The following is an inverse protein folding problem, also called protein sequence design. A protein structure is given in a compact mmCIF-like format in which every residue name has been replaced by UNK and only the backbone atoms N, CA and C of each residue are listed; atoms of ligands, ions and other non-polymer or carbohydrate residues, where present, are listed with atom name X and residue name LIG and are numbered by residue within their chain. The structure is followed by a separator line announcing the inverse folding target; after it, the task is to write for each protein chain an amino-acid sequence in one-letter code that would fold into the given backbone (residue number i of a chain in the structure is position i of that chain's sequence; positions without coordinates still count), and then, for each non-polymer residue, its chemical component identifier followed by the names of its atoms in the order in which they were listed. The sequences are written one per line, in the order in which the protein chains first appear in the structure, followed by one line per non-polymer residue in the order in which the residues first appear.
data_IF_014034278927
#
_entry.id   IF_014034278927
#
_cell.length_a   1.000
_cell.length_b   1.000
_cell.length_c   1.000
_cell.angle_alpha   90.00
_cell.angle_beta   90.00
_cell.angle_gamma   90.00
#
_symmetry.space_group_name_H-M   'P 1'
#
loop_
_entity.id
_entity.type
_entity.pdbx_description
1 polymer ?
#
# COMPACT_ATOMS: atom_id res chain seq x y z
N UNK A 1 -46.52 -57.09 -17.38
CA UNK A 1 -45.15 -56.26 -17.78
C UNK A 1 -45.66 -54.81 -17.78
N UNK A 2 -45.08 -53.84 -16.89
CA UNK A 2 -45.29 -52.38 -16.90
C UNK A 2 -43.62 -51.62 -16.99
N UNK A 3 -44.00 -51.01 -17.46
CA UNK A 3 -42.52 -50.16 -17.96
C UNK A 3 -41.43 -49.36 -17.22
N UNK A 4 -40.32 -49.56 -17.14
CA UNK A 4 -39.58 -48.55 -16.15
C UNK A 4 -39.65 -46.86 -16.67
N UNK A 5 -39.34 -46.17 -15.46
CA UNK A 5 -39.37 -44.59 -15.24
C UNK A 5 -37.91 -44.68 -15.67
N UNK A 6 -37.07 -44.01 -15.67
CA UNK A 6 -36.10 -42.83 -16.10
C UNK A 6 -36.18 -42.11 -15.59
N UNK A 7 -35.30 -42.47 -13.81
CA UNK A 7 -34.35 -41.19 -12.93
C UNK A 7 -33.89 -40.23 -13.92
N UNK A 8 -33.63 -38.87 -14.37
CA UNK A 8 -32.94 -37.85 -14.76
C UNK A 8 -31.77 -37.35 -13.26
N UNK A 9 -30.88 -37.76 -13.35
CA UNK A 9 -29.92 -36.99 -12.31
C UNK A 9 -29.45 -35.71 -12.86
N UNK A 10 -30.04 -34.81 -12.34
CA UNK A 10 -29.38 -33.23 -12.40
C UNK A 10 -28.25 -32.85 -11.03
N UNK A 11 -27.10 -33.07 -11.84
CA UNK A 11 -25.81 -32.45 -11.46
C UNK A 11 -26.18 -31.27 -10.54
N UNK A 12 -26.02 -30.36 -9.77
CA UNK A 12 -25.59 -29.51 -8.73
C UNK A 12 -24.30 -28.97 -9.03
N UNK A 13 -24.32 -28.21 -9.30
CA UNK A 13 -22.74 -27.42 -9.66
C UNK A 13 -22.78 -26.73 -8.67
N UNK A 14 -21.82 -26.56 -7.08
CA UNK A 14 -21.81 -25.61 -6.14
C UNK A 14 -20.83 -24.65 -6.36
N UNK A 15 -21.48 -23.47 -6.88
CA UNK A 15 -20.61 -22.85 -7.35
C UNK A 15 -20.25 -21.49 -6.63
N UNK A 16 -19.18 -22.36 -5.72
CA UNK A 16 -18.89 -21.09 -4.09
C UNK A 16 -18.62 -19.58 -5.05
N UNK A 17 -19.89 -18.62 -4.30
CA UNK A 17 -19.61 -17.48 -4.79
C UNK A 17 -19.03 -16.84 -3.20
N UNK A 18 -17.25 -16.22 -3.39
CA UNK A 18 -16.77 -15.46 -2.98
C UNK A 18 -17.53 -14.04 -3.07
N UNK A 19 -17.87 -13.01 -1.76
CA UNK A 19 -18.11 -12.04 -1.93
C UNK A 19 -17.39 -11.18 -1.39
N UNK A 20 -16.40 -10.43 -2.53
CA UNK A 20 -15.47 -10.11 -2.11
C UNK A 20 -15.81 -8.02 -2.38
N UNK A 21 -16.07 -7.77 -0.94
CA UNK A 21 -16.28 -6.87 -0.46
C UNK A 21 -15.45 -5.58 -1.38
N UNK A 22 -14.84 -5.00 -2.45
CA UNK A 22 -14.06 -3.77 -2.28
C UNK A 22 -15.13 -2.63 -2.01
N UNK A 23 -14.38 -2.09 -0.72
CA UNK A 23 -14.49 -0.66 -0.20
C UNK A 23 -13.93 0.41 -0.33
N UNK A 24 -14.91 1.42 -1.67
CA UNK A 24 -13.93 2.44 -2.49
C UNK A 24 -14.12 3.49 -1.26
N UNK A 25 -13.06 3.94 -0.31
CA UNK A 25 -12.83 5.36 0.37
C UNK A 25 -12.74 6.50 -0.81
N UNK A 26 -13.79 6.87 -1.01
CA UNK A 26 -13.73 8.33 -2.02
C UNK A 26 -13.09 8.82 -0.99
N UNK A 27 -11.83 10.08 -1.39
CA UNK A 27 -11.34 11.11 -0.76
C UNK A 27 -11.57 12.10 -2.27
N UNK A 28 -12.74 13.28 -2.05
CA UNK A 28 -12.55 14.02 -3.22
C UNK A 28 -12.25 15.12 -2.56
N UNK A 29 -11.29 15.66 -4.02
CA UNK A 29 -11.00 17.19 -4.52
C UNK A 29 -9.80 18.15 -3.15
N UNK A 30 -8.66 18.14 -3.36
CA UNK A 30 -7.69 19.27 -3.47
C UNK A 30 -6.97 19.57 -4.49
N UNK A 31 -7.38 19.94 -6.09
CA UNK A 31 -6.51 20.35 -6.74
C UNK A 31 -6.86 21.37 -7.67
N UNK A 32 -7.37 22.65 -6.73
CA UNK A 32 -7.57 24.03 -8.30
C UNK A 32 -6.23 24.60 -8.32
N UNK A 33 -6.18 24.68 -9.83
CA UNK A 33 -5.49 25.84 -10.32
C UNK A 33 -4.33 25.65 -10.89
N UNK A 34 -3.66 25.08 -12.20
CA UNK A 34 -3.23 26.10 -12.81
C UNK A 34 -3.08 25.83 -14.56
N UNK A 35 -4.43 26.52 -14.53
CA UNK A 35 -4.70 26.60 -16.30
C UNK A 35 -3.39 27.15 -16.85
N UNK A 36 -2.34 26.28 -18.01
CA UNK A 36 -2.26 26.78 -19.38
C UNK A 36 -2.68 26.80 -20.46
N UNK A 37 -3.14 27.60 -21.17
CA UNK A 37 -4.06 27.63 -22.84
C UNK A 37 -2.94 26.73 -23.55
N UNK A 38 -3.21 26.04 -24.22
CA UNK A 38 -2.78 26.03 -25.45
C UNK A 38 -3.33 25.23 -26.30
N UNK A 39 -4.46 24.78 -27.44
CA UNK A 39 -4.80 25.04 -28.65
C UNK A 39 -5.21 23.62 -29.06
N UNK A 40 -6.55 23.59 -29.28
CA UNK A 40 -7.21 22.30 -30.15
C UNK A 40 -6.56 21.72 -31.44
N UNK A 41 -6.29 20.47 -31.73
CA UNK A 41 -7.06 20.00 -32.55
C UNK A 41 -7.59 18.92 -32.47
N UNK A 42 -8.60 18.08 -32.43
CA UNK A 42 -9.44 16.92 -32.62
C UNK A 42 -9.07 16.12 -34.53
N UNK A 43 -8.59 15.37 -34.54
CA UNK A 43 -8.50 14.35 -35.31
C UNK A 43 -9.34 12.85 -35.40
N UNK A 44 -10.29 12.58 -35.81
CA UNK A 44 -11.02 11.89 -35.92
C UNK A 44 -10.09 10.41 -36.82
N UNK A 45 -10.19 9.00 -35.78
CA UNK A 45 -9.94 7.61 -36.65
C UNK A 45 -8.84 7.41 -36.88
N UNK A 46 -8.62 6.71 -35.99
CA UNK A 46 -8.04 4.73 -35.65
C UNK A 46 -7.19 4.83 -34.25
N UNK A 47 -7.57 3.94 -33.60
CA UNK A 47 -6.99 3.08 -32.63
C UNK A 47 -5.54 2.50 -33.33
N UNK A 48 -4.16 3.29 -32.95
CA UNK A 48 -3.54 2.30 -32.91
C UNK A 48 -2.33 3.22 -31.62
N UNK A 49 -2.31 2.87 -30.54
CA UNK A 49 -1.68 3.01 -29.45
C UNK A 49 0.02 2.86 -30.23
N UNK A 50 0.48 3.74 -30.81
CA UNK A 50 2.07 4.12 -31.15
C UNK A 50 2.70 4.22 -29.37
N UNK A 51 3.46 2.54 -28.95
CA UNK A 51 3.95 3.26 -28.26
C UNK A 51 4.85 4.57 -28.14
N UNK A 52 4.95 5.66 -27.80
CA UNK A 52 5.85 6.45 -27.57
C UNK A 52 7.36 5.98 -27.12
N UNK A 53 7.81 5.95 -28.05
CA UNK A 53 9.43 5.69 -27.65
C UNK A 53 10.35 6.56 -27.19
N UNK A 54 10.19 7.69 -27.36
CA UNK A 54 10.81 9.05 -26.88
C UNK A 54 11.44 8.81 -25.91
N UNK A 55 12.73 9.30 -25.35
CA UNK A 55 13.56 9.95 -24.41
C UNK A 55 12.84 10.34 -23.04
N UNK A 56 11.93 10.79 -23.41
CA UNK A 56 11.13 11.39 -22.51
C UNK A 56 10.07 10.96 -21.87
N UNK A 57 9.36 9.57 -22.75
CA UNK A 57 8.22 8.75 -22.72
C UNK A 57 8.77 7.54 -21.93
N UNK A 58 9.96 6.96 -22.37
CA UNK A 58 10.81 5.83 -21.63
C UNK A 58 11.81 6.68 -20.10
N UNK A 59 11.86 7.75 -20.03
CA UNK A 59 12.24 8.64 -18.86
C UNK A 59 11.04 8.28 -17.50
N UNK A 60 9.58 8.87 -18.20
CA UNK A 60 8.36 8.46 -17.78
C UNK A 60 8.41 7.41 -17.08
N UNK A 61 8.57 5.68 -17.45
CA UNK A 61 8.14 4.65 -17.58
C UNK A 61 9.24 4.33 -16.59
N UNK A 62 10.52 5.00 -16.93
CA UNK A 62 10.95 4.16 -15.48
C UNK A 62 11.24 5.08 -14.31
N UNK A 63 10.52 6.02 -14.34
CA UNK A 63 10.24 6.74 -13.07
C UNK A 63 9.11 6.04 -12.31
N UNK A 64 8.16 5.40 -13.20
CA UNK A 64 6.75 5.36 -12.92
C UNK A 64 7.19 3.57 -12.51
N UNK A 65 7.89 3.03 -13.16
CA UNK A 65 8.73 1.41 -12.76
C UNK A 65 9.47 1.60 -11.64
N UNK A 66 10.41 2.61 -10.94
CA UNK A 66 10.79 2.69 -10.70
C UNK A 66 10.02 2.85 -9.13
N UNK A 67 9.46 4.06 -8.99
CA UNK A 67 8.18 4.28 -7.86
C UNK A 67 7.61 2.89 -7.55
N UNK A 68 7.24 2.43 -8.35
CA UNK A 68 6.07 0.93 -8.24
C UNK A 68 7.16 -0.15 -7.75
N UNK A 69 7.97 -0.12 -7.99
CA UNK A 69 8.78 -1.30 -7.45
C UNK A 69 9.52 -1.10 -6.61
N UNK A 70 10.00 0.23 -6.25
CA UNK A 70 10.54 0.99 -4.77
C UNK A 70 9.61 1.58 -3.45
N UNK A 71 8.59 1.42 -3.78
CA UNK A 71 7.12 2.09 -3.24
C UNK A 71 6.02 1.60 -2.71
N UNK A 72 6.13 -0.08 -3.38
CA UNK A 72 4.66 -1.01 -3.22
C UNK A 72 5.09 -2.30 -2.36
N UNK A 73 5.93 -2.05 -1.40
CA UNK A 73 6.68 -3.45 -0.43
C UNK A 73 6.17 -2.94 1.36
N UNK A 74 6.36 -4.04 1.73
CA UNK A 74 6.85 -3.42 3.32
C UNK A 74 7.93 -4.17 3.60
N UNK A 75 8.38 -3.52 4.91
CA UNK A 75 9.82 -3.78 5.38
C UNK A 75 9.05 -4.06 6.60
N UNK A 76 9.85 -5.53 7.08
CA UNK A 76 9.98 -6.26 8.34
C UNK A 76 10.57 -5.79 9.38
N UNK A 77 9.65 -5.27 10.77
CA UNK A 77 10.25 -4.62 11.72
C UNK A 77 11.04 -5.18 12.23
N UNK A 78 12.37 -5.45 12.65
CA UNK A 78 13.22 -6.07 13.37
C UNK A 78 13.77 -5.44 14.65
N UNK A 79 13.08 -4.29 14.51
CA UNK A 79 13.70 -3.32 15.88
C UNK A 79 14.51 -1.96 15.37
N UNK A 80 14.26 -1.78 13.98
CA UNK A 80 14.60 -0.84 13.86
C UNK A 80 14.01 0.95 13.57
N UNK A 81 13.05 0.45 13.17
CA UNK A 81 11.28 1.35 14.41
C UNK A 81 11.24 0.97 15.68
N UNK A 82 11.52 1.99 16.55
CA UNK A 82 11.12 2.01 18.01
C UNK A 82 9.92 2.29 18.38
N UNK A 83 8.96 1.86 17.29
CA UNK A 83 7.41 1.95 17.75
C UNK A 83 7.31 0.42 18.58
N UNK A 84 6.39 0.49 19.36
CA UNK A 84 5.95 -0.78 20.19
C UNK A 84 4.89 -1.21 19.47
N UNK A 85 5.29 -2.87 19.14
CA UNK A 85 4.06 -3.61 18.42
C UNK A 85 4.13 -3.32 17.00
N UNK A 86 5.01 -2.60 16.93
CA UNK A 86 5.46 -2.38 14.79
C UNK A 86 5.80 -3.45 14.15
N UNK A 87 5.21 -4.04 13.55
CA UNK A 87 5.57 -5.86 13.19
C UNK A 87 6.17 -5.04 11.53
N UNK A 88 5.35 -4.76 11.05
CA UNK A 88 6.28 -4.10 9.34
C UNK A 88 5.38 -2.84 8.82
N UNK A 89 6.18 -2.01 8.21
CA UNK A 89 6.35 -0.47 7.83
C UNK A 89 6.58 -0.55 6.19
N UNK A 90 6.03 0.91 5.45
CA UNK A 90 6.32 1.04 4.27
C UNK A 90 7.26 1.82 3.98
N UNK A 91 8.25 1.67 3.02
CA UNK A 91 9.60 2.34 2.81
C UNK A 91 9.32 4.26 3.03
N UNK A 92 8.58 4.30 2.86
CA UNK A 92 7.94 6.02 3.37
C UNK A 92 7.98 6.00 4.54
N UNK A 93 7.55 5.12 5.36
CA UNK A 93 7.45 5.33 6.74
C UNK A 93 5.93 5.27 7.36
N UNK A 94 5.35 5.93 6.56
CA UNK A 94 4.23 6.60 6.43
C UNK A 94 2.67 5.45 6.68
N UNK A 95 3.17 3.86 6.82
CA UNK A 95 2.28 2.98 7.22
C UNK A 95 3.13 2.48 7.91
N UNK A 96 2.36 2.30 9.49
CA UNK A 96 3.16 0.87 10.49
C UNK A 96 1.72 0.17 10.51
N UNK A 97 2.22 -1.21 10.16
CA UNK A 97 1.28 -2.24 10.47
C UNK A 97 1.96 -3.02 11.89
N UNK A 98 0.78 -2.46 13.27
CA UNK A 98 0.55 -3.00 14.28
C UNK A 98 0.22 -4.48 14.54
N UNK A 99 0.36 -5.02 15.61
CA UNK A 99 0.06 -6.66 16.42
C UNK A 99 -1.58 -6.00 15.85
N UNK A 100 -2.17 -5.60 16.63
CA UNK A 100 -3.64 -5.04 16.78
C UNK A 100 -3.75 -4.01 15.74
N UNK A 101 -3.48 -3.56 14.51
CA UNK A 101 -4.14 -2.56 13.98
C UNK A 101 -3.24 -2.20 13.10
N UNK A 102 -2.96 -0.32 12.56
CA UNK A 102 -2.11 -0.18 11.68
C UNK A 102 -2.39 1.36 11.72
N UNK A 103 -0.89 2.30 11.78
CA UNK A 103 -0.61 3.96 11.59
C UNK A 103 -0.96 4.27 10.47
N UNK A 104 -1.70 5.20 9.94
CA UNK A 104 -1.38 6.03 9.14
C UNK A 104 -1.02 7.82 8.83
N UNK A 105 0.28 8.16 8.59
CA UNK A 105 0.94 9.21 9.32
C UNK A 105 0.91 10.57 7.95
N UNK A 106 0.36 11.19 7.59
CA UNK A 106 -0.25 12.37 6.60
C UNK A 106 0.67 13.42 7.39
N UNK A 107 1.82 14.04 6.16
CA UNK A 107 2.49 15.18 6.66
C UNK A 107 3.03 15.73 5.69
N UNK A 108 3.16 16.99 5.76
CA UNK A 108 3.87 17.73 4.97
C UNK A 108 5.36 18.55 5.76
N UNK A 109 6.10 18.32 4.70
CA UNK A 109 7.09 18.97 5.32
C UNK A 109 7.14 20.58 4.85
N UNK A 110 7.64 21.57 5.54
CA UNK A 110 7.41 22.87 5.12
C UNK A 110 9.16 23.26 6.12
N UNK A 111 8.94 24.22 4.96
CA UNK A 111 10.29 25.17 5.65
C UNK A 111 9.96 25.90 6.80
N UNK A 112 11.01 27.16 7.36
CA UNK A 112 11.05 27.75 8.55
C UNK A 112 9.60 28.65 8.15
N UNK A 113 9.15 29.02 7.12
CA UNK A 113 8.30 30.34 6.40
C UNK A 113 6.94 29.59 6.04
N UNK A 114 7.05 28.18 6.83
CA UNK A 114 5.48 27.48 5.95
C UNK A 114 5.53 27.21 4.72
N UNK A 115 6.23 27.48 4.02
CA UNK A 115 6.45 27.12 2.31
C UNK A 115 6.83 25.49 2.09
N UNK A 116 5.44 24.99 1.71
CA UNK A 116 5.61 23.44 1.30
C UNK A 116 7.05 23.34 0.55
N UNK A 117 7.86 22.57 1.42
CA UNK A 117 8.65 22.06 0.30
C UNK A 117 8.79 20.91 -0.84
N UNK A 118 8.69 21.01 -1.87
CA UNK A 118 8.72 19.72 -2.82
C UNK A 118 9.15 18.54 -2.15
N UNK A 119 8.79 17.35 -2.25
CA UNK A 119 9.25 16.32 -1.70
C UNK A 119 10.00 15.83 -3.35
N UNK A 120 11.29 16.13 -3.57
CA UNK A 120 11.96 15.75 -4.56
C UNK A 120 12.88 14.43 -4.42
N UNK A 121 12.98 13.13 -4.87
CA UNK A 121 13.58 12.17 -4.77
C UNK A 121 15.18 12.53 -3.68
N UNK A 122 15.55 13.72 -4.12
CA UNK A 122 17.07 13.76 -3.94
C UNK A 122 16.93 15.61 -3.79
N UNK A 123 17.71 15.96 -2.79
CA UNK A 123 17.98 17.31 -2.74
C UNK A 123 19.48 17.41 -2.70
N UNK A 124 20.12 17.87 -3.33
CA UNK A 124 21.73 17.55 -3.06
C UNK A 124 22.28 18.34 -1.92
N UNK A 125 22.80 18.26 -0.85
CA UNK A 125 23.24 18.38 0.40
C UNK A 125 23.77 19.95 0.06
N UNK A 126 24.56 20.35 -0.27
CA UNK A 126 24.90 21.78 -0.69
C UNK A 126 23.85 22.52 -0.95
N UNK A 127 22.26 22.02 -1.80
CA UNK A 127 21.14 22.83 -1.56
C UNK A 127 20.21 22.74 -0.50
N UNK A 128 20.71 21.62 0.64
CA UNK A 128 20.30 21.99 1.76
C UNK A 128 20.66 23.39 2.83
N UNK A 129 21.85 23.75 2.14
CA UNK A 129 22.38 24.92 3.06
C UNK A 129 21.33 26.41 2.46
N UNK A 130 20.62 26.71 3.19
CA UNK A 130 19.66 27.77 2.96
C UNK A 130 18.24 27.13 3.89
N UNK A 131 17.92 26.36 3.37
CA UNK A 131 16.50 25.63 4.17
C UNK A 131 16.90 25.89 5.40
N UNK A 132 15.97 26.79 6.25
CA UNK A 132 16.09 27.20 7.74
C UNK A 132 15.70 25.36 8.21
N UNK A 133 15.19 25.65 9.39
CA UNK A 133 14.70 24.48 10.57
C UNK A 133 13.39 24.11 9.30
N UNK A 134 13.70 22.94 8.63
CA UNK A 134 12.67 21.84 8.29
C UNK A 134 11.23 21.36 9.45
N UNK A 135 10.11 21.56 9.00
CA UNK A 135 9.25 21.47 10.06
C UNK A 135 8.31 20.22 9.14
N UNK A 136 8.22 19.21 9.99
CA UNK A 136 6.93 18.10 9.69
C UNK A 136 6.15 19.03 10.97
N UNK A 137 4.94 18.88 9.90
CA UNK A 137 3.07 18.55 10.37
C UNK A 137 2.32 18.04 9.84
N UNK A 138 1.95 17.40 10.39
CA UNK A 138 0.98 16.15 10.28
C UNK A 138 0.03 15.81 11.04
N UNK A 139 -1.28 14.76 10.63
CA UNK A 139 -2.03 13.85 11.39
C UNK A 139 -1.51 12.88 11.40
N UNK A 140 -1.59 11.81 12.64
CA UNK A 140 -1.37 10.38 12.44
C UNK A 140 -2.46 9.68 12.98
N UNK A 141 -2.92 9.02 12.49
CA UNK A 141 -4.14 7.96 12.39
C UNK A 141 -3.86 6.99 12.67
N UNK A 142 -3.94 6.35 13.87
CA UNK A 142 -4.10 4.97 14.50
C UNK A 142 -5.63 4.09 14.37
N UNK A 143 -5.42 3.00 14.07
CA UNK A 143 -6.73 2.17 13.33
C UNK A 143 -6.53 0.99 14.31
N UNK A 144 -7.01 0.43 14.89
CA UNK A 144 -7.22 -0.44 16.02
C UNK A 144 -8.72 -1.14 15.40
N UNK A 145 -7.69 -2.86 15.43
CA UNK A 145 -9.48 -3.62 15.21
C UNK A 145 -9.86 -4.05 16.63
N UNK A 146 -11.48 -3.79 16.58
CA UNK A 146 -12.54 -3.55 17.76
C UNK A 146 -12.69 -5.33 17.65
N UNK A 147 -12.64 -5.54 19.21
CA UNK A 147 -12.78 -6.83 19.25
C UNK A 147 -11.95 -8.17 18.99
N UNK A 148 -11.24 -7.79 18.36
CA UNK A 148 -9.94 -8.43 17.16
C UNK A 148 -9.60 -9.75 18.60
N UNK A 149 -9.23 -11.05 18.03
CA UNK A 149 -9.13 -11.43 18.75
C UNK A 149 -7.25 -11.50 18.71
N UNK A 150 -6.10 -12.48 19.11
CA UNK A 150 -5.06 -12.30 18.87
C UNK A 150 -4.68 -12.63 17.61
N UNK A 151 -4.35 -11.99 16.40
CA UNK A 151 -4.08 -12.75 14.99
C UNK A 151 -2.59 -12.98 14.93
N UNK A 152 -2.49 -13.81 14.30
CA UNK A 152 -0.70 -14.39 13.77
C UNK A 152 -0.73 -13.09 12.74
N UNK A 153 0.04 -12.80 12.35
CA UNK A 153 0.81 -11.73 11.26
C UNK A 153 1.77 -12.25 10.72
N UNK A 154 1.74 -12.36 9.36
CA UNK A 154 2.81 -12.79 8.66
C UNK A 154 3.07 -12.07 7.28
N UNK A 155 4.21 -11.78 7.02
CA UNK A 155 4.74 -11.09 5.35
C UNK A 155 4.48 -12.20 4.63
N UNK A 156 3.56 -11.77 3.52
CA UNK A 156 3.26 -12.56 2.74
C UNK A 156 4.19 -12.11 0.52
N UNK A 157 4.74 -13.48 0.21
CA UNK A 157 4.84 -12.78 -1.31
C UNK A 157 6.21 -11.86 -1.25
N UNK A 158 7.14 -12.52 -0.49
CA UNK A 158 8.65 -12.00 0.07
C UNK A 158 9.00 -11.30 -1.63
N UNK A 159 9.91 -10.56 -1.59
CA UNK A 159 10.68 -10.02 -2.45
C UNK A 159 12.09 -10.14 -2.77
N UNK A 160 12.64 -10.08 -4.12
CA UNK A 160 13.93 -10.81 -4.23
C UNK A 160 14.91 -9.88 -3.76
N UNK A 161 14.73 -8.88 -2.81
CA UNK A 161 15.87 -8.00 -2.26
C UNK A 161 15.16 -8.15 -0.99
N UNK A 162 16.40 -7.54 -0.10
CA UNK A 162 16.46 -7.27 0.96
C UNK A 162 16.87 -5.78 1.69
N UNK A 163 16.35 -5.08 2.83
CA UNK A 163 16.71 -3.72 3.11
C UNK A 163 17.71 -3.93 4.51
N UNK A 164 18.65 -2.71 3.97
CA UNK A 164 19.68 -2.69 5.23
C UNK A 164 19.62 -1.44 5.70
N UNK A 165 19.82 -0.87 7.26
CA UNK A 165 19.71 0.10 7.41
C UNK A 165 21.11 0.26 8.67
N UNK A 166 22.10 1.31 8.32
CA UNK A 166 23.36 1.67 8.74
C UNK A 166 22.51 2.69 9.67
N UNK A 167 22.61 2.59 10.99
CA UNK A 167 21.59 4.03 12.10
C UNK A 167 23.20 4.25 12.61
N UNK A 168 23.32 5.53 12.43
CA UNK A 168 24.42 6.23 12.81
C UNK A 168 25.66 5.39 13.13
N UNK A 169 26.47 5.72 13.90
CA UNK A 169 28.14 5.25 13.73
C UNK A 169 28.25 4.08 15.39
N UNK A 170 27.27 3.16 16.03
CA UNK A 170 26.62 2.48 16.46
C UNK A 170 26.51 1.11 15.56
N UNK A 171 27.42 -0.07 15.31
CA UNK A 171 27.18 -1.22 14.49
C UNK A 171 25.81 -2.06 15.22
N UNK A 172 25.65 -1.81 16.59
CA UNK A 172 24.37 -2.45 17.44
C UNK A 172 23.11 -1.96 16.82
N UNK A 173 23.07 -0.95 15.76
CA UNK A 173 21.90 -0.09 15.51
C UNK A 173 21.40 -0.46 13.95
N UNK A 174 22.79 -1.24 13.19
CA UNK A 174 23.09 -1.93 12.13
C UNK A 174 21.91 -3.18 11.62
N UNK A 175 21.34 -2.88 10.86
CA UNK A 175 20.07 -3.91 10.68
C UNK A 175 20.82 -4.20 9.30
N UNK A 176 20.72 -5.86 8.61
CA UNK A 176 21.20 -6.13 7.45
C UNK A 176 20.24 -7.45 7.19
N UNK A 177 20.20 -7.47 5.85
CA UNK A 177 19.22 -8.73 5.23
C UNK A 177 17.81 -8.58 5.77
N UNK A 178 17.15 -7.43 6.02
CA UNK A 178 15.90 -7.25 6.36
C UNK A 178 14.70 -7.69 5.38
N UNK A 179 14.09 -8.63 5.34
CA UNK A 179 13.29 -8.90 4.34
C UNK A 179 11.82 -7.77 4.20
N UNK A 180 11.31 -8.32 2.98
CA UNK A 180 10.87 -7.24 2.25
C UNK A 180 9.74 -8.16 1.59
N UNK A 181 8.11 -7.31 1.67
CA UNK A 181 6.75 -8.26 1.58
C UNK A 181 6.36 -7.35 0.68
N UNK A 182 5.62 -8.33 -0.47
CA UNK A 182 4.39 -7.42 -0.74
C UNK A 182 2.95 -7.36 -0.65
N UNK A 183 2.88 -8.24 0.33
CA UNK A 183 1.19 -8.33 1.41
C UNK A 183 1.73 -8.48 2.62
N UNK A 184 1.34 -8.10 3.80
CA UNK A 184 1.21 -8.90 4.98
C UNK A 184 -0.10 -9.14 5.83
N UNK A 185 -0.15 -10.08 5.95
CA UNK A 185 -2.13 -11.00 6.25
C UNK A 185 -1.55 -11.54 7.56
N UNK A 186 -2.68 -10.60 8.01
CA UNK A 186 -3.58 -11.07 9.49
C UNK A 186 -4.04 -12.05 9.38
N UNK A 187 -4.04 -13.07 10.38
CA UNK A 187 -4.64 -14.48 10.33
C UNK A 187 -6.09 -13.93 11.45
N UNK A 188 -7.24 -14.81 11.00
CA UNK A 188 -8.34 -14.70 12.35
C UNK A 188 -8.27 -13.72 13.24
N UNK A 189 -8.30 -12.37 12.46
CA UNK A 189 -8.41 -10.90 13.25
C UNK A 189 -9.94 -11.32 13.81
N UNK A 190 -10.61 -11.73 13.72
CA UNK A 190 -12.17 -12.29 13.41
C UNK A 190 -12.51 -13.74 13.37
N UNK A 191 -13.26 -14.48 14.19
CA UNK A 191 -13.13 -15.76 13.69
C UNK A 191 -13.35 -16.08 12.46
N UNK A 192 -12.64 -16.52 12.19
CA UNK A 192 -12.92 -17.42 10.31
C UNK A 192 -12.77 -15.90 9.28
N UNK A 193 -11.98 -15.01 9.92
CA UNK A 193 -12.10 -13.53 8.90
C UNK A 193 -10.41 -13.00 8.86
N UNK A 194 -9.74 -13.11 7.78
CA UNK A 194 -8.52 -12.59 7.66
C UNK A 194 -8.34 -11.13 7.40
N UNK A 195 -7.83 -10.25 7.51
CA UNK A 195 -7.19 -9.12 6.87
C UNK A 195 -5.69 -9.03 6.32
N UNK A 196 -5.57 -8.65 4.26
CA UNK A 196 -5.04 -8.82 3.58
C UNK A 196 -4.52 -7.35 3.54
N UNK A 197 -3.29 -6.96 3.86
CA UNK A 197 -2.43 -5.21 3.59
C UNK A 197 -1.96 -5.87 2.33
N UNK A 198 -1.83 -4.48 1.33
CA UNK A 198 -1.09 -4.07 -0.01
C UNK A 198 -1.18 -2.69 0.31
N UNK A 199 0.03 -2.39 -0.52
CA UNK A 199 0.53 -1.13 -1.16
C UNK A 199 0.10 -0.81 -2.48
N UNK A 200 -0.50 0.23 -2.74
CA UNK A 200 -0.84 0.46 -3.77
C UNK A 200 -0.74 1.50 -4.53
N UNK A 201 0.19 2.53 -5.51
CA UNK A 201 0.69 3.66 -5.82
C UNK A 201 0.56 4.07 -4.43
N UNK A 202 1.49 3.85 -3.54
CA UNK A 202 2.16 4.61 -2.42
C UNK A 202 0.77 4.64 -1.65
N UNK A 203 -0.28 4.03 -1.70
CA UNK A 203 -1.31 4.00 -0.64
C UNK A 203 -1.62 2.69 0.09
N UNK A 204 -2.09 2.34 1.23
CA UNK A 204 -2.42 1.21 1.55
C UNK A 204 -4.25 1.02 1.30
N UNK A 205 -4.16 -0.76 0.93
CA UNK A 205 -5.29 -1.07 0.84
C UNK A 205 -4.97 -2.28 1.52
N UNK A 206 -6.61 -2.80 1.62
CA UNK A 206 -6.51 -3.78 2.83
C UNK A 206 -7.83 -4.85 1.88
N UNK A 207 -8.01 -5.95 2.02
CA UNK A 207 -9.08 -7.00 1.72
C UNK A 207 -9.57 -7.49 2.91
N UNK A 208 -10.47 -7.77 3.21
CA UNK A 208 -11.20 -8.87 4.58
C UNK A 208 -11.55 -9.97 3.77
N UNK A 209 -10.95 -11.35 4.11
CA UNK A 209 -11.32 -12.12 3.26
C UNK A 209 -11.98 -13.26 4.82
N UNK A 210 -13.28 -12.88 4.72
CA UNK A 210 -14.33 -14.15 5.30
C UNK A 210 -14.49 -15.07 4.57
N UNK A 211 -14.02 -16.23 5.60
CA UNK A 211 -14.05 -18.13 5.43
C UNK A 211 -15.51 -18.48 5.19
N UNK A 212 -16.31 -19.08 4.78
CA UNK A 212 -17.45 -19.92 5.36
C UNK A 212 -17.88 -20.12 5.99
N UNK A 213 -18.81 -19.47 6.76
CA UNK A 213 -19.76 -19.67 7.91
C UNK A 213 -18.98 -19.26 8.79
N UNK A 214 -18.30 -18.12 8.25
CA UNK A 214 -18.07 -16.33 9.65
C UNK A 214 -19.00 -15.72 9.23
N UNK A 215 -19.04 -14.99 10.15
CA UNK A 215 -20.56 -13.78 10.32
C UNK A 215 -19.43 -12.47 10.24
N UNK A 216 -20.22 -12.20 9.15
CA UNK A 216 -20.12 -10.71 9.00
C UNK A 216 -20.10 -9.19 9.72
N UNK A 217 -21.14 -9.61 10.49
CA UNK A 217 -21.59 -8.63 12.07
C UNK A 217 -20.71 -8.56 12.63
N UNK A 218 -19.58 -9.25 12.99
CA UNK A 218 -18.83 -9.42 13.63
C UNK A 218 -17.17 -8.55 12.92
N UNK A 219 -17.78 -7.86 12.43
CA UNK A 219 -16.23 -7.31 11.88
C UNK A 219 -16.19 -5.43 12.03
#
# INVERSE_FOLDING_TARGET
MRPARRSISGERHHASRYFLIISYILLPLLLSSSSITGGSIIITGRDTTLLDNSPLAEKERLIKNASTLLGSYFIENKGQIPVEDCLFYSPSGDILLLNDGFILRFREVVNADDFPIPQRPYIPANEMVGVGEIRERGVVLRYTFLEANDPTVEGEKRCSWDTNYFIGNDPNRWYTNIPNYREVVYHNVWDGVDVIFRLSNGFLKYDIIISPGADPEEI
#
